data_IF_752109275359
#
_entry.id   IF_752109275359
#
_cell.length_a   1.000
_cell.length_b   1.000
_cell.length_c   1.000
_cell.angle_alpha   90.00
_cell.angle_beta   90.00
_cell.angle_gamma   90.00
#
_symmetry.space_group_name_H-M   'P 1'
#
loop_
_entity.id
_entity.type
_entity.pdbx_description
1 polymer ?
#
# COMPACT_ATOMS: atom_id res chain seq x y z
N UNK A 1 -16.91 -5.64 11.51
CA UNK A 1 -16.64 -4.49 10.01
C UNK A 1 -15.74 -5.61 9.49
N UNK A 2 -16.18 -6.12 7.75
CA UNK A 2 -14.70 -6.74 7.23
C UNK A 2 -13.68 -5.85 6.70
N UNK A 3 -12.17 -6.48 7.01
CA UNK A 3 -11.13 -5.45 6.87
C UNK A 3 -10.20 -5.88 5.58
N UNK A 4 -9.72 -4.77 4.53
CA UNK A 4 -8.84 -5.16 3.74
C UNK A 4 -7.89 -6.12 4.51
N UNK A 5 -7.10 -6.76 3.88
CA UNK A 5 -6.19 -7.97 3.85
C UNK A 5 -5.09 -7.25 2.62
N UNK A 6 -3.57 -6.96 2.83
CA UNK A 6 -2.97 -7.11 1.71
C UNK A 6 -1.79 -7.81 2.25
N UNK A 7 -0.77 -8.19 1.06
CA UNK A 7 0.84 -8.87 1.28
C UNK A 7 1.69 -8.06 0.99
N UNK A 8 2.61 -7.89 2.27
CA UNK A 8 3.85 -7.02 2.28
C UNK A 8 4.51 -8.01 1.10
N UNK A 9 5.07 -6.96 -0.19
CA UNK A 9 5.76 -7.43 -1.10
C UNK A 9 7.49 -7.32 -0.66
N UNK A 10 7.37 -5.79 -0.26
CA UNK A 10 8.79 -5.58 -0.45
C UNK A 10 9.02 -4.27 0.73
N UNK A 11 9.93 -4.17 1.46
CA UNK A 11 9.94 -2.94 2.49
C UNK A 11 11.42 -2.77 2.08
N UNK A 12 12.01 -0.97 1.82
CA UNK A 12 13.02 -0.64 1.67
C UNK A 12 13.24 0.40 2.42
N UNK A 13 14.36 1.20 2.89
CA UNK A 13 14.56 2.23 3.90
C UNK A 13 13.43 3.37 3.96
N UNK A 14 13.42 3.72 2.13
CA UNK A 14 12.30 4.66 2.21
C UNK A 14 10.53 4.24 1.61
N UNK A 15 10.35 3.08 1.50
CA UNK A 15 8.94 2.55 1.22
C UNK A 15 8.62 1.28 1.63
N UNK A 16 7.44 1.42 1.62
CA UNK A 16 6.67 -0.25 1.94
C UNK A 16 6.04 -0.35 1.01
N UNK A 17 6.01 -1.63 -0.21
CA UNK A 17 5.47 -2.26 -1.35
C UNK A 17 4.25 -3.41 -0.80
N UNK A 18 2.96 -2.86 -0.70
CA UNK A 18 1.73 -3.88 -0.11
C UNK A 18 0.93 -4.18 -1.87
N UNK A 19 0.76 -5.55 -1.99
CA UNK A 19 -0.38 -6.12 -2.49
C UNK A 19 -1.85 -6.05 -2.24
N UNK A 20 -2.96 -5.94 -2.36
CA UNK A 20 -4.58 -5.83 -2.35
C UNK A 20 -4.30 -8.13 -2.27
N UNK A 21 -4.67 -8.69 -1.33
CA UNK A 21 -5.47 -9.78 -1.58
C UNK A 21 -6.41 -10.47 -2.37
N UNK A 22 -7.46 -9.27 -2.91
CA UNK A 22 -8.72 -9.38 -3.66
C UNK A 22 -9.37 -10.53 -3.42
N UNK A 23 -10.00 -10.65 -1.93
CA UNK A 23 -10.85 -11.30 -1.73
C UNK A 23 -12.38 -10.83 -2.19
N UNK A 24 -13.17 -11.90 -2.54
CA UNK A 24 -14.31 -11.61 -3.03
C UNK A 24 -15.32 -10.83 -1.89
N UNK A 25 -14.75 -10.98 -0.74
CA UNK A 25 -15.52 -10.81 0.66
C UNK A 25 -14.82 -9.98 1.20
N UNK A 26 -13.72 -9.26 1.06
CA UNK A 26 -13.16 -8.19 2.05
C UNK A 26 -12.84 -6.61 1.06
N UNK A 27 -12.91 -5.84 1.46
CA UNK A 27 -12.40 -4.36 1.32
C UNK A 27 -11.55 -4.47 0.32
N UNK A 28 -10.85 -3.91 -1.05
CA UNK A 28 -9.38 -3.66 -1.20
C UNK A 28 -8.69 -2.74 -0.31
N UNK A 29 -7.32 -3.13 -0.73
CA UNK A 29 -6.57 -1.75 -0.18
C UNK A 29 -7.51 -0.46 -0.24
N UNK A 30 -7.66 0.14 -1.64
CA UNK A 30 -8.38 1.33 -1.80
C UNK A 30 -9.61 1.76 -0.82
N UNK A 31 -10.76 0.86 -0.96
CA UNK A 31 -11.65 0.69 0.47
C UNK A 31 -11.49 0.96 1.65
N UNK A 32 -10.46 0.00 2.14
CA UNK A 32 -10.11 0.45 3.08
C UNK A 32 -8.67 1.67 3.39
N UNK A 33 -8.55 2.48 2.43
CA UNK A 33 -7.09 2.97 2.65
C UNK A 33 -6.86 3.68 4.00
N UNK A 34 -8.02 4.24 4.42
CA UNK A 34 -7.23 5.16 5.72
C UNK A 34 -6.76 3.86 6.93
N UNK A 35 -7.56 2.81 6.91
CA UNK A 35 -6.99 1.64 8.12
C UNK A 35 -5.69 0.90 7.57
N UNK A 36 -5.40 0.82 6.27
CA UNK A 36 -4.27 0.19 5.80
C UNK A 36 -3.02 1.27 5.72
N UNK A 37 -2.70 2.58 5.87
CA UNK A 37 -2.47 3.60 6.07
C UNK A 37 -2.29 3.37 7.84
N UNK A 38 -3.03 3.52 8.73
CA UNK A 38 -2.55 3.53 9.76
C UNK A 38 -1.73 1.97 10.58
N UNK A 39 -2.45 0.99 9.86
CA UNK A 39 -1.61 -0.33 10.15
C UNK A 39 0.21 0.12 9.58
N UNK A 40 -0.14 0.53 8.15
CA UNK A 40 1.46 0.89 7.68
C UNK A 40 2.27 1.86 8.75
N UNK A 41 1.99 2.72 8.67
CA UNK A 41 2.72 3.48 10.08
C UNK A 41 2.63 3.55 11.21
N UNK A 42 1.82 2.42 11.69
CA UNK A 42 2.40 1.59 13.07
C UNK A 42 3.72 0.89 13.01
N UNK A 43 3.55 0.39 11.65
CA UNK A 43 4.42 -1.08 11.58
C UNK A 43 5.79 -0.64 10.93
N UNK A 44 5.60 0.26 10.26
CA UNK A 44 7.16 0.81 9.63
C UNK A 44 7.26 2.43 9.48
N UNK A 45 6.47 2.77 10.16
CA UNK A 45 6.63 4.62 10.22
C UNK A 45 6.38 5.32 9.15
N UNK A 46 6.90 6.34 8.65
CA UNK A 46 6.90 7.59 7.71
C UNK A 46 6.90 7.27 7.11
N UNK A 47 7.11 5.64 6.09
CA UNK A 47 7.80 5.36 4.70
C UNK A 47 6.34 5.68 3.90
N UNK A 48 6.79 5.89 2.16
CA UNK A 48 5.99 5.77 1.22
C UNK A 48 5.22 4.49 1.55
N UNK A 49 3.64 4.47 1.36
CA UNK A 49 3.09 3.18 1.32
C UNK A 49 2.34 3.37 -0.47
N UNK A 50 3.44 2.49 -1.01
CA UNK A 50 3.00 1.62 -2.35
C UNK A 50 2.33 0.32 -2.02
N UNK A 51 0.85 0.65 -3.49
CA UNK A 51 0.41 -0.42 -3.04
C UNK A 51 -0.11 -0.99 -4.95
N UNK A 52 -0.25 -2.20 -5.20
CA UNK A 52 -0.54 -2.71 -6.11
C UNK A 52 -1.88 -3.05 -6.14
N UNK A 53 -2.63 -2.90 -7.10
CA UNK A 53 -4.18 -3.47 -7.18
C UNK A 53 -4.51 -4.41 -8.09
N UNK A 54 -6.10 -4.88 -7.78
CA UNK A 54 -6.51 -5.75 -8.50
C UNK A 54 -6.22 -6.06 -10.13
N UNK A 55 -6.03 -4.35 -10.90
CA UNK A 55 -5.95 -4.82 -12.17
C UNK A 55 -3.96 -4.86 -12.61
N UNK A 56 -3.55 -5.15 -11.39
CA UNK A 56 -2.26 -5.10 -10.90
C UNK A 56 -1.16 -3.36 -11.14
N UNK A 57 -1.91 -2.66 -11.33
CA UNK A 57 -1.15 -1.26 -11.37
C UNK A 57 -0.82 -0.94 -10.28
N UNK A 58 0.46 -0.05 -10.07
CA UNK A 58 1.37 0.31 -8.87
C UNK A 58 0.15 1.93 -8.31
N UNK A 59 0.20 1.92 -7.45
CA UNK A 59 -0.22 3.36 -7.05
C UNK A 59 0.09 3.72 -5.32
N UNK A 60 0.17 4.93 -5.06
CA UNK A 60 0.86 5.48 -3.58
C UNK A 60 -0.56 5.93 -2.46
N UNK A 61 -0.58 5.57 -1.71
CA UNK A 61 -1.51 5.64 -0.64
C UNK A 61 -0.54 7.18 -0.13
N UNK A 62 -1.16 8.58 -0.62
CA UNK A 62 -0.72 9.93 0.29
C UNK A 62 -0.68 10.00 2.13
N UNK A 63 0.14 10.38 2.22
CA UNK A 63 -0.30 10.54 4.38
C UNK A 63 0.99 11.48 4.41
N UNK A 64 0.27 12.30 5.76
CA UNK A 64 0.93 13.38 6.55
C UNK A 64 1.74 12.68 8.03
N UNK A 65 1.80 11.08 7.55
CA UNK A 65 2.85 10.41 8.58
C UNK A 65 1.63 9.88 9.63
N UNK A 66 0.67 10.48 9.63
CA UNK A 66 -0.88 10.61 10.59
C UNK A 66 -1.89 9.71 10.22
N UNK A 67 -2.23 10.56 9.28
CA UNK A 67 -3.43 10.67 8.43
C UNK A 67 -3.28 10.13 6.67
N UNK A 68 -4.00 9.08 6.36
CA UNK A 68 -4.43 9.03 4.57
C UNK A 68 -4.88 10.41 4.12
N UNK A 69 -4.57 10.96 3.04
CA UNK A 69 -4.24 12.26 1.84
C UNK A 69 -5.33 11.53 0.51
N UNK A 70 -5.26 10.60 0.41
CA UNK A 70 -5.06 10.14 -1.00
C UNK A 70 -4.47 9.81 -2.14
N UNK A 71 -4.36 9.01 -3.24
CA UNK A 71 -4.13 7.85 -3.74
C UNK A 71 -3.32 9.15 -4.97
N UNK A 72 -2.21 8.91 -5.16
CA UNK A 72 -1.34 9.43 -6.68
C UNK A 72 -1.00 8.01 -7.37
N UNK A 73 -0.74 8.02 -8.67
CA UNK A 73 0.23 7.25 -9.22
C UNK A 73 1.42 6.81 -9.10
N UNK A 74 1.91 5.77 -8.98
CA UNK A 74 3.34 5.45 -8.86
C UNK A 74 3.68 4.60 -9.81
N UNK A 75 5.11 5.07 -10.90
CA UNK A 75 5.76 4.65 -11.83
C UNK A 75 7.21 4.71 -12.22
N UNK A 76 7.71 4.67 -10.57
CA UNK A 76 9.44 4.66 -10.09
C UNK A 76 9.33 3.27 -10.04
N UNK A 77 10.18 3.01 -9.66
CA UNK A 77 11.33 1.89 -9.16
C UNK A 77 10.67 0.97 -8.55
N UNK A 78 10.08 -0.49 -8.89
CA UNK A 78 9.27 -1.20 -8.04
C UNK A 78 10.18 -2.39 -8.03
N UNK A 79 9.75 -3.61 -6.81
CA UNK A 79 11.03 -4.45 -6.03
C UNK A 79 11.30 -5.19 -7.47
N UNK A 80 10.18 -5.70 -8.26
CA UNK A 80 10.76 -6.61 -9.08
C UNK A 80 11.97 -5.89 -10.27
N UNK A 81 12.24 -4.75 -10.06
CA UNK A 81 12.87 -4.09 -11.06
C UNK A 81 14.44 -3.86 -10.23
N UNK A 82 14.23 -3.50 -8.82
CA UNK A 82 15.67 -3.69 -7.86
C UNK A 82 16.70 -4.68 -7.32
N UNK A 83 16.00 -6.45 -8.22
CA UNK A 83 16.51 -7.70 -8.19
C UNK A 83 16.96 -7.91 -9.62
N UNK A 84 16.92 -7.06 -10.24
CA UNK A 84 17.92 -7.54 -11.70
C UNK A 84 19.10 -6.86 -11.95
#
# INVERSE_FOLDING_TARGET
MRRASYAELAVTPGMVFIADRCRLDLPSVTNDAERVVEQCLAAYGERRIIYRDSGGEWGELLHTGIQFRGFAPYADLTPDEEAA
#
